data_IF_331139646241
#
_entry.id   IF_331139646241
#
_cell.length_a   1.000
_cell.length_b   1.000
_cell.length_c   1.000
_cell.angle_alpha   90.00
_cell.angle_beta   90.00
_cell.angle_gamma   90.00
#
_symmetry.space_group_name_H-M   'P 1'
#
loop_
_entity.id
_entity.type
_entity.pdbx_description
1 polymer ?
#
# COMPACT_ATOMS: atom_id res chain seq x y z
N UNK A 1 2.20 -11.19 -19.21
CA UNK A 1 1.71 -12.35 -18.99
C UNK A 1 3.40 -12.77 -18.93
N UNK A 2 4.05 -12.62 -19.95
CA UNK A 2 5.66 -13.42 -19.93
C UNK A 2 5.89 -12.24 -19.34
N UNK A 3 5.96 -11.14 -18.76
CA UNK A 3 6.90 -10.29 -17.74
C UNK A 3 6.34 -10.74 -16.74
N UNK A 4 5.89 -11.19 -16.32
CA UNK A 4 5.30 -11.76 -14.76
C UNK A 4 6.05 -12.75 -14.58
N UNK A 5 5.70 -13.40 -15.56
CA UNK A 5 6.88 -14.96 -15.85
C UNK A 5 7.96 -14.75 -15.08
N UNK A 6 8.50 -13.82 -16.16
CA UNK A 6 10.07 -13.38 -15.94
C UNK A 6 10.15 -12.71 -14.83
N UNK A 7 9.64 -11.98 -14.02
CA UNK A 7 10.00 -11.09 -12.83
C UNK A 7 9.82 -11.74 -11.67
N UNK A 8 8.43 -11.93 -11.97
CA UNK A 8 7.51 -12.72 -10.34
C UNK A 8 7.79 -13.77 -10.25
N UNK A 9 7.38 -14.80 -11.40
CA UNK A 9 6.78 -16.62 -11.02
C UNK A 9 8.33 -17.02 -10.42
N UNK A 10 9.37 -16.88 -10.31
CA UNK A 10 10.54 -17.64 -9.98
C UNK A 10 10.31 -17.23 -8.39
N UNK A 11 9.91 -15.88 -8.02
CA UNK A 11 10.40 -15.45 -6.57
C UNK A 11 9.13 -15.77 -5.87
N UNK A 12 8.06 -15.63 -6.49
CA UNK A 12 6.41 -16.58 -5.98
C UNK A 12 7.02 -17.76 -5.45
N UNK A 13 7.67 -18.63 -6.64
CA UNK A 13 7.29 -20.12 -5.90
C UNK A 13 8.74 -20.60 -5.38
N UNK A 14 9.59 -19.67 -4.86
CA UNK A 14 10.48 -19.42 -4.08
C UNK A 14 10.37 -18.98 -2.31
N UNK A 15 9.41 -18.31 -2.80
CA UNK A 15 9.02 -18.10 -0.97
C UNK A 15 8.03 -18.27 -0.53
N UNK A 16 7.03 -19.00 -1.49
CA UNK A 16 5.74 -19.81 -1.34
C UNK A 16 5.65 -21.08 -1.17
N UNK A 17 6.91 -21.87 -1.95
CA UNK A 17 7.34 -23.24 -2.28
C UNK A 17 6.72 -23.70 -3.28
N UNK A 18 7.02 -24.84 -3.25
CA UNK A 18 5.78 -25.28 -4.46
C UNK A 18 4.65 -26.03 -4.27
N UNK A 19 3.29 -25.60 -4.74
CA UNK A 19 2.60 -26.10 -4.20
C UNK A 19 1.87 -27.33 -4.92
N UNK A 20 2.85 -28.02 -5.85
CA UNK A 20 1.94 -28.93 -6.58
C UNK A 20 3.74 -29.98 -6.59
N UNK A 21 3.87 -31.38 -6.42
CA UNK A 21 5.10 -32.24 -6.78
C UNK A 21 4.86 -32.33 -8.43
N UNK A 22 4.23 -32.46 -8.59
CA UNK A 22 3.22 -32.97 -10.17
C UNK A 22 3.04 -32.29 -10.97
N UNK A 23 3.17 -32.26 -12.64
CA UNK A 23 2.56 -31.57 -13.42
C UNK A 23 1.04 -31.28 -13.45
N UNK A 24 0.66 -32.48 -12.81
CA UNK A 24 -0.94 -31.83 -12.69
C UNK A 24 -1.08 -30.76 -11.33
N UNK A 25 -1.62 -29.85 -11.81
CA UNK A 25 -2.06 -28.60 -10.87
C UNK A 25 -1.57 -27.47 -11.07
N UNK A 26 -1.69 -26.49 -10.74
CA UNK A 26 -1.34 -25.22 -10.65
C UNK A 26 -0.56 -24.38 -9.35
N UNK A 27 0.62 -23.95 -9.96
CA UNK A 27 1.92 -23.63 -9.05
C UNK A 27 1.43 -22.24 -8.22
N UNK A 28 1.43 -21.21 -7.29
CA UNK A 28 1.40 -20.10 -6.41
C UNK A 28 1.54 -19.25 -7.89
N UNK A 29 2.57 -19.40 -8.20
CA UNK A 29 2.65 -17.99 -9.53
C UNK A 29 2.13 -17.93 -10.65
N UNK A 30 1.51 -19.26 -11.04
CA UNK A 30 0.03 -19.56 -12.06
C UNK A 30 -0.71 -18.79 -11.72
N UNK A 31 -1.74 -18.90 -10.22
CA UNK A 31 -2.75 -18.90 -9.70
C UNK A 31 -2.26 -17.33 -9.50
N UNK A 32 -1.56 -16.41 -9.28
CA UNK A 32 -1.23 -15.45 -8.77
C UNK A 32 -1.42 -14.16 -10.08
N UNK A 33 -0.65 -15.23 -11.17
CA UNK A 33 -0.51 -14.27 -12.47
C UNK A 33 -2.26 -14.54 -13.36
N UNK A 34 -3.26 -15.78 -12.97
CA UNK A 34 -4.55 -15.64 -13.06
C UNK A 34 -5.20 -14.73 -12.59
N UNK A 35 -5.03 -14.40 -11.16
CA UNK A 35 -5.71 -13.54 -10.43
C UNK A 35 -5.56 -12.43 -10.89
N UNK A 36 -4.15 -11.72 -11.24
CA UNK A 36 -3.76 -10.65 -12.18
C UNK A 36 -4.60 -10.52 -13.53
N UNK A 37 -4.98 -11.41 -13.70
CA UNK A 37 -5.51 -11.61 -15.71
C UNK A 37 -7.23 -10.82 -15.50
N UNK A 38 -7.33 -10.61 -14.46
CA UNK A 38 -9.20 -10.35 -13.74
C UNK A 38 -8.38 -8.72 -13.91
N UNK A 39 -7.77 -7.98 -13.00
CA UNK A 39 -7.87 -6.71 -13.45
C UNK A 39 -6.60 -5.87 -14.36
N UNK A 40 -6.27 -6.97 -15.11
CA UNK A 40 -5.18 -6.50 -15.94
C UNK A 40 -6.23 -6.38 -17.57
N UNK A 41 -7.44 -7.45 -17.71
CA UNK A 41 -8.23 -7.07 -18.62
C UNK A 41 -9.86 -6.44 -18.21
N UNK A 42 -9.56 -5.66 -16.89
CA UNK A 42 -10.95 -4.57 -16.38
C UNK A 42 -12.26 -5.26 -15.38
N UNK A 43 -11.46 -6.64 -15.22
CA UNK A 43 -12.14 -7.08 -14.20
C UNK A 43 -12.45 -6.96 -13.00
N UNK A 44 -13.28 -7.08 -11.41
CA UNK A 44 -13.05 -6.74 -10.59
C UNK A 44 -13.94 -7.45 -9.78
N UNK A 45 -14.13 -9.20 -10.00
CA UNK A 45 -14.45 -10.00 -9.47
C UNK A 45 -13.63 -10.82 -9.34
N UNK A 46 -13.40 -11.76 -8.31
CA UNK A 46 -12.12 -13.17 -8.74
C UNK A 46 -13.26 -14.40 -9.80
N UNK A 47 -14.18 -14.32 -9.89
CA UNK A 47 -15.35 -15.14 -10.41
C UNK A 47 -14.85 -14.52 -12.24
N UNK A 48 -14.67 -13.50 -12.31
CA UNK A 48 -14.37 -12.98 -13.97
C UNK A 48 -13.21 -13.49 -14.80
N UNK A 49 -12.48 -14.06 -14.44
CA UNK A 49 -11.68 -15.24 -14.61
C UNK A 49 -12.32 -16.10 -15.17
N UNK A 50 -12.89 -17.02 -14.53
CA UNK A 50 -13.66 -18.35 -14.90
C UNK A 50 -14.59 -17.99 -16.03
N UNK A 51 -15.77 -16.76 -16.01
CA UNK A 51 -16.89 -16.70 -16.58
C UNK A 51 -16.80 -15.41 -18.05
N UNK A 52 -15.04 -15.15 -17.68
CA UNK A 52 -15.34 -14.30 -18.78
C UNK A 52 -14.11 -14.11 -19.60
N UNK A 53 -12.88 -14.58 -18.74
CA UNK A 53 -11.61 -14.18 -19.39
C UNK A 53 -11.06 -15.83 -20.00
N UNK A 54 -11.36 -17.12 -19.23
CA UNK A 54 -10.60 -18.19 -19.30
C UNK A 54 -10.60 -18.43 -20.89
N UNK A 55 -11.95 -18.70 -21.21
CA UNK A 55 -11.22 -18.62 -23.02
C UNK A 55 -10.98 -17.88 -24.05
N UNK A 56 -10.38 -16.66 -23.34
CA UNK A 56 -9.86 -15.72 -24.39
C UNK A 56 -8.15 -16.05 -24.17
N UNK A 57 -8.17 -16.59 -22.66
CA UNK A 57 -6.71 -16.43 -22.09
C UNK A 57 -5.82 -18.07 -22.63
N UNK A 58 -7.06 -18.97 -22.98
CA UNK A 58 -6.51 -20.40 -23.34
C UNK A 58 -6.01 -19.57 -25.01
N UNK A 59 -6.26 -18.97 -25.81
CA UNK A 59 -5.79 -18.58 -26.81
C UNK A 59 -4.33 -18.18 -26.61
N UNK A 60 -3.55 -18.08 -25.88
CA UNK A 60 -2.12 -18.01 -25.66
C UNK A 60 -1.36 -19.23 -25.75
N UNK A 61 -0.32 -19.77 -26.45
CA UNK A 61 -0.26 -20.85 -26.46
C UNK A 61 0.59 -21.66 -25.70
N UNK A 62 1.12 -21.14 -24.51
CA UNK A 62 1.97 -21.57 -23.07
C UNK A 62 1.23 -21.12 -21.94
N UNK A 63 0.07 -20.41 -22.05
CA UNK A 63 -0.34 -19.53 -20.68
C UNK A 63 -1.10 -21.05 -19.92
N UNK A 64 -1.18 -21.25 -18.89
CA UNK A 64 -2.03 -22.08 -18.00
C UNK A 64 -2.51 -20.79 -17.16
N UNK A 65 -3.96 -21.08 -17.20
CA UNK A 65 -4.96 -19.96 -16.48
C UNK A 65 -5.57 -20.91 -15.49
N UNK A 66 -5.70 -21.05 -14.29
CA UNK A 66 -6.71 -21.36 -13.38
C UNK A 66 -7.77 -21.09 -13.31
N UNK A 67 -8.54 -21.40 -12.55
CA UNK A 67 -10.53 -21.41 -12.30
C UNK A 67 -10.24 -20.76 -11.37
N UNK A 68 -11.67 -19.26 -10.89
CA UNK A 68 -11.82 -18.67 -9.37
C UNK A 68 -11.66 -19.79 -8.31
N UNK A 69 -12.26 -21.31 -8.85
CA UNK A 69 -12.46 -21.69 -7.44
C UNK A 69 -10.63 -22.00 -6.95
N UNK A 70 -10.09 -22.25 -7.99
CA UNK A 70 -8.47 -22.56 -7.88
C UNK A 70 -8.02 -21.76 -7.11
N UNK A 71 -8.03 -20.25 -7.40
CA UNK A 71 -7.74 -19.20 -6.77
C UNK A 71 -7.84 -19.16 -5.57
N UNK A 72 -9.39 -18.81 -5.16
CA UNK A 72 -10.27 -19.21 -3.72
C UNK A 72 -9.73 -20.02 -2.99
N UNK A 73 -9.48 -21.49 -3.26
CA UNK A 73 -8.26 -22.56 -2.85
C UNK A 73 -7.11 -22.02 -2.25
N UNK A 74 -6.28 -21.32 -3.39
CA UNK A 74 -4.98 -21.25 -3.36
C UNK A 74 -5.16 -19.91 -2.23
N UNK A 75 -6.46 -19.12 -1.96
CA UNK A 75 -6.22 -18.26 -0.87
C UNK A 75 -6.58 -18.58 0.61
N UNK A 76 -7.41 -19.69 0.53
CA UNK A 76 -7.31 -20.52 2.10
C UNK A 76 -5.87 -21.28 2.17
N UNK A 77 -5.44 -22.22 1.49
CA UNK A 77 -3.98 -23.13 1.24
C UNK A 77 -2.90 -21.86 1.92
N UNK A 78 -2.72 -20.44 1.91
CA UNK A 78 -1.90 -19.32 1.95
C UNK A 78 -2.53 -18.80 3.47
N UNK A 79 -3.59 -19.12 4.03
CA UNK A 79 -4.07 -18.06 5.14
C UNK A 79 -2.98 -18.57 6.45
N UNK A 80 -2.37 -17.96 7.30
CA UNK A 80 -1.99 -17.76 8.65
C UNK A 80 -3.36 -17.39 9.79
N UNK A 81 -3.24 -18.18 10.62
CA UNK A 81 -3.97 -18.03 11.43
C UNK A 81 -4.19 -16.62 12.23
N UNK A 82 -4.87 -16.49 12.75
CA UNK A 82 -4.83 -15.00 13.41
C UNK A 82 -4.52 -14.54 15.06
N UNK A 83 -3.85 -14.08 15.05
CA UNK A 83 -3.36 -13.59 17.08
C UNK A 83 -4.34 -12.82 17.46
N UNK A 84 -4.67 -12.95 18.20
CA UNK A 84 -6.00 -12.62 19.23
C UNK A 84 -4.83 -11.88 20.48
N UNK A 85 -5.42 -10.62 20.77
CA UNK A 85 -4.82 -9.90 21.97
C UNK A 85 -6.14 -9.46 22.44
N UNK A 86 -5.67 -9.74 23.89
CA UNK A 86 -6.95 -9.42 25.13
C UNK A 86 -6.33 -7.95 25.41
N UNK A 87 -7.10 -6.67 25.72
CA UNK A 87 -6.92 -5.23 26.33
C UNK A 87 -7.42 -5.99 27.82
N UNK A 88 -6.81 -4.86 28.89
CA UNK A 88 -6.94 -4.68 30.56
C UNK A 88 -8.49 -4.76 30.52
N UNK A 89 -9.33 -4.25 29.98
CA UNK A 89 -10.97 -4.25 29.87
C UNK A 89 -11.28 -5.80 29.41
N UNK A 90 -10.72 -6.72 29.30
CA UNK A 90 -11.12 -8.17 28.86
C UNK A 90 -12.06 -8.25 27.42
N UNK A 91 -11.78 -7.14 26.66
CA UNK A 91 -12.03 -7.01 25.05
C UNK A 91 -10.94 -7.79 24.26
N UNK A 92 -11.44 -8.92 23.64
CA UNK A 92 -10.16 -9.54 22.30
C UNK A 92 -10.08 -8.70 21.21
N UNK A 93 -8.93 -8.66 20.55
CA UNK A 93 -9.16 -8.00 18.88
C UNK A 93 -8.25 -9.10 18.14
N UNK A 94 -8.44 -9.70 17.17
CA UNK A 94 -7.62 -10.04 15.95
C UNK A 94 -6.71 -9.62 15.18
N UNK A 95 -5.44 -9.52 14.92
CA UNK A 95 -5.02 -9.56 13.86
C UNK A 95 -4.17 -10.64 13.20
N UNK A 96 -4.03 -10.27 11.94
CA UNK A 96 -3.02 -10.96 11.14
C UNK A 96 -1.96 -10.63 10.26
N UNK A 97 -1.03 -11.41 10.89
CA UNK A 97 0.26 -10.48 10.14
C UNK A 97 0.78 -11.40 9.06
N UNK A 98 0.35 -12.90 8.20
CA UNK A 98 0.26 -13.22 6.96
C UNK A 98 2.01 -12.95 6.80
N UNK A 99 2.96 -13.18 7.78
CA UNK A 99 4.23 -13.00 7.66
C UNK A 99 4.49 -13.75 5.90
N UNK A 100 4.75 -14.85 5.63
CA UNK A 100 5.41 -15.58 4.46
C UNK A 100 5.02 -14.35 3.19
N UNK A 101 3.49 -13.66 3.13
CA UNK A 101 3.07 -13.10 2.19
C UNK A 101 3.58 -11.45 2.45
N UNK A 102 3.89 -11.26 3.32
CA UNK A 102 4.58 -9.66 3.85
C UNK A 102 5.81 -10.01 3.04
N UNK A 103 6.81 -11.08 3.67
CA UNK A 103 7.77 -11.67 3.18
C UNK A 103 8.22 -11.61 1.49
N UNK A 104 7.03 -12.35 0.85
CA UNK A 104 6.91 -12.06 -0.66
C UNK A 104 7.16 -10.92 -1.04
N UNK A 105 6.00 -9.82 -0.62
CA UNK A 105 5.58 -8.24 -0.96
C UNK A 105 7.29 -7.84 -1.82
N UNK A 106 8.09 -8.12 -0.36
CA UNK A 106 9.27 -7.47 -0.25
C UNK A 106 10.50 -8.07 -1.18
N UNK A 107 9.85 -9.43 -1.52
CA UNK A 107 10.96 -10.14 -2.32
C UNK A 107 10.88 -9.63 -3.53
N UNK A 108 9.75 -9.74 -3.87
CA UNK A 108 9.26 -9.00 -5.55
C UNK A 108 9.76 -7.98 -5.77
N UNK A 109 9.44 -6.97 -4.80
CA UNK A 109 10.09 -5.65 -5.14
C UNK A 109 11.54 -5.78 -5.25
N UNK A 110 12.09 -6.24 -4.18
CA UNK A 110 13.80 -6.75 -3.98
C UNK A 110 14.16 -7.12 -6.03
N UNK A 111 13.30 -8.41 -6.22
CA UNK A 111 13.69 -8.59 -7.52
C UNK A 111 13.40 -7.51 -8.81
N UNK A 112 12.25 -7.32 -8.17
CA UNK A 112 12.08 -6.14 -9.88
C UNK A 112 13.12 -5.08 -9.70
N UNK A 113 13.93 -4.57 -8.72
CA UNK A 113 14.36 -3.75 -8.45
C UNK A 113 13.77 -2.30 -7.69
N UNK A 114 12.66 -2.28 -7.73
CA UNK A 114 12.02 -1.51 -6.86
C UNK A 114 12.38 -0.92 -5.81
N UNK A 115 12.76 -2.09 -5.05
CA UNK A 115 13.61 -1.89 -3.74
C UNK A 115 15.30 -2.25 -4.17
N UNK A 116 15.79 -1.72 -3.13
CA UNK A 116 17.68 -2.31 -3.31
C UNK A 116 17.71 -2.77 -1.89
N UNK A 117 18.44 -3.58 -1.81
CA UNK A 117 19.90 -3.64 -0.28
C UNK A 117 20.66 -2.46 -0.32
N UNK A 118 20.36 -2.06 0.80
CA UNK A 118 21.24 -1.25 1.65
C UNK A 118 21.37 0.38 1.14
N UNK A 119 19.96 0.43 0.85
CA UNK A 119 19.47 1.86 -0.44
C UNK A 119 18.47 2.37 1.56
N UNK A 120 18.05 3.47 1.70
CA UNK A 120 17.36 4.17 2.56
C UNK A 120 15.95 4.59 1.90
N UNK A 121 14.57 4.50 2.52
CA UNK A 121 13.76 4.81 1.80
C UNK A 121 12.59 5.47 2.95
N UNK A 122 11.92 6.26 2.46
CA UNK A 122 10.84 6.87 2.94
C UNK A 122 9.69 6.17 3.52
N UNK A 123 9.13 5.80 4.42
CA UNK A 123 7.98 4.96 4.76
C UNK A 123 7.03 6.05 5.35
N UNK A 124 5.70 5.14 4.87
CA UNK A 124 4.53 6.40 5.19
C UNK A 124 3.51 4.74 5.43
N UNK A 125 3.48 4.73 6.97
CA UNK A 125 2.06 4.31 7.25
C UNK A 125 0.72 4.76 7.45
N UNK A 126 -0.38 4.19 7.05
CA UNK A 126 -1.60 4.63 7.80
C UNK A 126 -2.35 3.07 7.86
N UNK A 127 -4.04 3.92 8.54
CA UNK A 127 -4.82 2.40 8.10
C UNK A 127 -6.25 2.70 7.06
N UNK A 128 -5.81 1.67 6.98
CA UNK A 128 -7.30 1.68 5.65
C UNK A 128 -8.35 1.19 6.20
N UNK A 129 -9.49 1.44 5.63
CA UNK A 129 -10.66 0.86 6.70
C UNK A 129 -11.72 0.80 4.99
N UNK A 130 -11.33 -1.33 5.51
CA UNK A 130 -12.79 -1.32 4.36
C UNK A 130 -13.82 -1.77 4.86
N UNK A 131 -14.66 -1.62 4.36
CA UNK A 131 -16.47 -1.99 4.71
C UNK A 131 -16.65 -3.26 4.04
N UNK A 132 -17.37 -3.30 4.64
CA UNK A 132 -17.43 -4.89 4.40
C UNK A 132 -18.46 -5.82 5.57
N UNK A 133 -19.60 -6.59 5.20
CA UNK A 133 -20.46 -7.32 5.51
C UNK A 133 -20.02 -8.78 5.85
N UNK A 134 -18.53 -9.00 5.71
CA UNK A 134 -18.04 -10.28 5.79
C UNK A 134 -18.34 -10.92 7.12
N UNK A 135 -18.01 -12.38 7.58
CA UNK A 135 -18.65 -12.92 8.86
C UNK A 135 -18.42 -12.73 10.17
N UNK A 136 -16.80 -12.35 10.00
CA UNK A 136 -16.08 -11.59 11.51
C UNK A 136 -15.96 -10.19 11.04
N UNK A 137 -16.56 -9.69 10.55
CA UNK A 137 -16.30 -8.10 10.39
C UNK A 137 -16.97 -7.66 11.39
N UNK A 138 -16.53 -6.52 12.23
CA UNK A 138 -16.70 -5.92 13.23
C UNK A 138 -16.77 -4.17 13.03
N UNK A 139 -17.65 -3.16 13.86
CA UNK A 139 -18.31 -2.09 13.63
C UNK A 139 -16.72 -1.30 13.87
N UNK A 140 -16.55 -0.49 12.95
CA UNK A 140 -15.57 0.45 12.65
C UNK A 140 -16.29 1.76 13.71
N UNK A 141 -15.20 3.05 14.14
CA UNK A 141 -15.35 3.91 14.31
C UNK A 141 -15.74 4.87 13.85
N UNK A 142 -16.00 4.49 12.03
CA UNK A 142 -16.42 5.29 11.16
C UNK A 142 -17.76 5.08 11.07
N UNK A 143 -18.51 4.08 11.87
CA UNK A 143 -19.84 3.85 11.51
C UNK A 143 -19.99 2.91 10.69
N UNK A 144 -19.39 1.56 10.00
CA UNK A 144 -19.62 0.69 9.30
C UNK A 144 -18.98 -0.40 9.86
N UNK A 145 -19.70 -1.59 9.29
CA UNK A 145 -18.77 -3.43 9.68
C UNK A 145 -17.70 -3.56 8.40
N UNK A 146 -16.47 -3.83 9.25
CA UNK A 146 -15.38 -3.68 8.31
C UNK A 146 -13.80 -4.44 9.44
N UNK A 147 -12.98 -4.03 7.90
CA UNK A 147 -11.68 -4.34 8.97
C UNK A 147 -11.10 -3.02 8.74
N UNK A 148 -9.40 -3.60 9.58
CA UNK A 148 -8.97 -2.31 9.61
C UNK A 148 -7.18 -2.20 9.40
N UNK A 149 -7.05 -3.01 8.24
CA UNK A 149 -5.60 -3.03 7.46
C UNK A 149 -4.60 -1.86 7.76
N UNK A 150 -3.75 -2.08 8.43
CA UNK A 150 -2.29 -1.46 8.70
C UNK A 150 -1.30 -1.47 7.60
N UNK A 151 -1.50 -0.04 6.59
CA UNK A 151 -0.67 -0.27 5.44
C UNK A 151 0.47 0.49 4.89
N UNK A 152 1.72 -0.23 4.63
CA UNK A 152 3.05 0.76 4.77
C UNK A 152 3.50 0.56 3.59
N UNK A 153 3.90 1.93 2.73
CA UNK A 153 4.31 1.90 1.79
C UNK A 153 5.34 3.21 1.33
N UNK A 154 6.21 2.51 0.57
CA UNK A 154 7.52 3.09 0.13
C UNK A 154 7.18 4.19 -1.71
N UNK A 155 7.09 5.22 -1.53
CA UNK A 155 6.60 5.77 -3.02
C UNK A 155 5.29 5.56 -3.11
N UNK A 156 5.47 4.73 -4.27
CA UNK A 156 3.76 4.32 -4.97
C UNK A 156 3.64 2.52 -4.76
N UNK A 157 4.27 2.14 -4.17
CA UNK A 157 4.15 0.70 -3.36
C UNK A 157 3.83 0.53 -2.46
N UNK A 158 2.77 -0.40 -2.54
CA UNK A 158 2.92 -1.42 -1.03
C UNK A 158 3.56 -2.32 -0.45
N UNK A 159 4.36 -2.16 1.00
CA UNK A 159 5.75 -2.91 1.09
C UNK A 159 4.93 -4.41 2.72
N UNK A 160 3.97 -3.73 3.11
CA UNK A 160 3.98 -4.25 4.21
C UNK A 160 2.20 -3.90 4.52
N UNK A 161 1.31 -5.29 5.20
CA UNK A 161 -0.26 -5.20 5.09
C UNK A 161 0.05 -5.90 6.32
N UNK A 162 -0.89 -5.54 7.51
CA UNK A 162 -1.17 -6.30 8.68
C UNK A 162 -2.82 -5.64 8.77
N UNK A 163 -3.10 -6.67 9.01
CA UNK A 163 -4.84 -6.71 9.15
C UNK A 163 -5.54 -6.92 10.71
N UNK A 164 -6.38 -5.99 11.00
CA UNK A 164 -7.21 -6.30 12.20
C UNK A 164 -8.55 -6.05 12.44
N UNK A 165 -9.33 -6.37 13.50
CA UNK A 165 -10.63 -6.14 13.49
C UNK A 165 -10.96 -4.46 13.19
N UNK A 166 -12.05 -4.60 12.98
CA UNK A 166 -12.62 -3.09 12.34
C UNK A 166 -12.97 -2.26 13.77
N UNK A 167 -13.36 -2.74 15.04
CA UNK A 167 -13.58 -2.25 16.11
C UNK A 167 -11.82 -1.92 17.08
N UNK A 168 -10.92 -2.28 16.41
CA UNK A 168 -9.92 -2.64 17.07
C UNK A 168 -9.25 -0.75 17.11
N UNK A 169 -8.67 -0.66 18.67
CA UNK A 169 -8.67 0.72 18.92
C UNK A 169 -7.07 1.32 17.94
N UNK A 170 -6.94 2.13 17.05
CA UNK A 170 -5.90 2.47 16.38
C UNK A 170 -4.25 2.04 17.55
N UNK A 171 -4.47 2.66 18.47
CA UNK A 171 -2.93 2.60 19.47
C UNK A 171 -2.94 1.21 19.79
N UNK A 172 -3.59 0.32 19.66
CA UNK A 172 -3.62 -1.14 20.62
C UNK A 172 -2.94 -1.98 19.27
N UNK A 173 -2.27 -2.38 20.04
CA UNK A 173 -0.47 -3.41 19.78
C UNK A 173 -0.16 -3.06 18.30
N UNK A 174 -0.52 -1.59 17.96
CA UNK A 174 0.44 -0.72 16.72
C UNK A 174 2.03 -0.84 16.64
N UNK A 175 2.43 -0.77 17.88
CA UNK A 175 4.05 -0.85 18.35
C UNK A 175 4.68 -2.29 17.52
N UNK A 176 3.84 -3.36 18.10
CA UNK A 176 4.40 -4.52 17.69
C UNK A 176 4.07 -4.74 15.88
N UNK A 177 3.02 -4.26 16.08
CA UNK A 177 2.73 -4.06 13.95
C UNK A 177 4.02 -3.22 13.39
N UNK A 178 4.57 -2.28 13.92
CA UNK A 178 5.95 -1.47 13.57
C UNK A 178 6.95 -2.25 14.08
N UNK A 179 7.43 -2.82 14.97
CA UNK A 179 8.15 -4.23 15.39
C UNK A 179 8.29 -4.90 13.99
N UNK A 180 7.62 -5.67 14.01
CA UNK A 180 7.46 -6.54 12.37
C UNK A 180 7.55 -6.23 11.71
N UNK A 181 6.91 -5.27 11.03
CA UNK A 181 7.68 -4.28 9.34
C UNK A 181 9.05 -4.21 9.75
N UNK A 182 9.32 -3.19 10.96
CA UNK A 182 10.91 -2.89 10.37
C UNK A 182 11.74 -4.42 10.48
N UNK A 183 11.38 -5.20 11.50
CA UNK A 183 12.10 -6.61 11.32
C UNK A 183 12.02 -7.19 10.05
N UNK A 184 10.98 -6.93 8.89
CA UNK A 184 11.24 -7.60 8.08
C UNK A 184 12.18 -7.07 7.17
N UNK A 185 12.24 -5.47 7.41
CA UNK A 185 13.10 -4.55 6.08
C UNK A 185 14.32 -4.86 6.69
N UNK A 186 14.26 -4.68 7.80
CA UNK A 186 16.14 -5.02 8.43
C UNK A 186 16.56 -6.20 8.06
N UNK A 187 15.54 -7.12 8.14
CA UNK A 187 15.99 -8.54 7.13
C UNK A 187 16.49 -8.81 5.85
N UNK A 188 16.24 -7.73 5.08
CA UNK A 188 16.34 -7.53 3.75
C UNK A 188 17.57 -6.53 3.42
N UNK A 189 17.82 -6.06 4.34
CA UNK A 189 19.09 -5.15 4.55
C UNK A 189 18.64 -3.62 4.21
N UNK A 190 17.13 -3.28 4.01
CA UNK A 190 16.57 -2.39 3.56
C UNK A 190 16.32 -1.17 5.10
N UNK A 191 16.60 -0.30 4.76
CA UNK A 191 16.62 1.00 5.88
C UNK A 191 15.43 1.74 5.35
N UNK A 192 15.32 2.65 7.01
CA UNK A 192 14.37 3.21 7.05
C UNK A 192 14.96 4.63 7.32
N UNK A 193 14.92 5.88 5.87
CA UNK A 193 15.22 7.25 6.76
C UNK A 193 14.43 7.57 7.14
N UNK A 194 13.10 8.21 6.70
CA UNK A 194 12.20 8.75 7.19
C UNK A 194 10.61 8.18 7.15
N UNK A 195 10.39 8.79 8.55
CA UNK A 195 9.38 7.53 8.91
C UNK A 195 7.94 8.30 8.93
N UNK A 196 6.79 8.48 8.56
CA UNK A 196 5.51 9.52 8.51
C UNK A 196 4.21 8.44 8.81
N UNK A 197 3.84 9.30 9.99
CA UNK A 197 2.29 8.60 10.33
C UNK A 197 1.34 9.64 11.13
N UNK A 198 0.24 9.24 10.94
CA UNK A 198 -0.99 10.04 11.44
C UNK A 198 -1.07 10.35 13.10
N UNK A 199 -2.16 10.81 13.36
CA UNK A 199 -2.08 10.71 15.24
C UNK A 199 -2.29 9.21 15.78
N UNK A 200 -2.87 8.81 15.29
CA UNK A 200 -3.19 7.77 15.62
C UNK A 200 -2.03 7.17 16.24
N UNK A 201 -0.56 7.19 15.71
CA UNK A 201 0.81 6.54 16.02
C UNK A 201 1.20 7.49 16.90
N UNK A 202 1.06 8.79 17.83
CA UNK A 202 1.17 9.52 18.41
C UNK A 202 1.47 9.09 20.23
N UNK A 203 1.36 7.71 20.21
CA UNK A 203 1.93 7.25 21.49
C UNK A 203 3.41 7.49 21.93
N UNK A 204 3.81 7.37 23.51
CA UNK A 204 5.16 7.19 23.78
C UNK A 204 5.46 5.88 23.14
N UNK A 205 4.60 4.67 23.34
CA UNK A 205 5.39 3.58 23.08
C UNK A 205 5.58 3.15 21.34
N UNK A 206 4.85 3.69 20.48
CA UNK A 206 4.97 3.79 19.08
C UNK A 206 5.79 4.69 18.70
N UNK A 207 6.11 5.94 19.24
CA UNK A 207 7.43 6.78 19.06
C UNK A 207 8.44 6.18 18.86
N UNK A 208 8.52 5.61 20.37
CA UNK A 208 9.99 5.39 21.13
C UNK A 208 9.93 3.92 19.91
N UNK A 209 9.01 3.17 19.60
CA UNK A 209 9.43 1.74 18.87
C UNK A 209 10.53 2.09 17.39
N UNK A 210 9.33 3.12 16.79
CA UNK A 210 9.78 4.21 15.24
C UNK A 210 11.23 4.90 15.37
N UNK A 211 11.42 5.24 16.64
CA UNK A 211 12.49 5.98 17.01
C UNK A 211 13.98 5.14 16.79
N UNK A 212 13.61 4.20 17.47
CA UNK A 212 15.19 3.15 16.86
C UNK A 212 15.03 2.09 15.15
N UNK A 213 14.09 2.58 14.82
CA UNK A 213 14.57 2.05 13.30
C UNK A 213 14.30 3.04 12.30
N UNK A 214 14.29 4.28 12.50
CA UNK A 214 14.06 5.12 11.24
C UNK A 214 15.59 6.75 11.61
N UNK A 215 15.86 7.38 10.76
CA UNK A 215 16.78 8.33 11.24
C UNK A 215 15.52 9.66 11.29
N UNK A 216 14.79 9.57 10.51
CA UNK A 216 13.55 11.06 11.21
C UNK A 216 12.25 10.43 11.54
N UNK A 217 11.84 10.51 12.11
CA UNK A 217 10.27 10.69 12.01
C UNK A 217 9.02 11.83 12.00
N UNK A 218 8.26 11.58 11.37
CA UNK A 218 7.29 13.10 10.91
C UNK A 218 5.82 12.23 11.41
N UNK A 219 5.06 12.51 12.70
CA UNK A 219 4.19 11.91 12.83
C UNK A 219 3.15 13.43 13.62
N UNK A 220 1.66 13.37 13.38
CA UNK A 220 0.79 14.76 13.84
C UNK A 220 0.76 14.13 15.16
N UNK A 221 0.83 15.58 15.81
CA UNK A 221 0.53 15.52 16.79
C UNK A 221 -0.69 15.42 17.48
N UNK A 222 -1.37 14.37 18.43
CA UNK A 222 -2.55 14.30 19.05
C UNK A 222 -2.64 15.66 19.49
N UNK A 223 -3.91 16.38 19.79
CA UNK A 223 -4.47 17.61 20.38
C UNK A 223 -4.05 17.27 22.08
N UNK A 224 -3.85 18.13 22.58
CA UNK A 224 -3.45 17.84 23.70
C UNK A 224 -3.32 19.42 25.02
N UNK A 225 -4.38 19.25 25.65
CA UNK A 225 -4.51 20.82 26.60
C UNK A 225 -2.51 21.28 27.03
N UNK A 226 -2.04 20.60 27.07
CA UNK A 226 -0.50 21.23 27.48
C UNK A 226 0.19 22.08 26.56
N UNK A 227 -0.11 20.63 25.09
CA UNK A 227 0.31 21.13 23.89
C UNK A 227 -0.01 23.09 23.73
N UNK A 228 -1.53 23.29 24.02
CA UNK A 228 -2.30 24.57 22.98
C UNK A 228 -1.82 25.91 24.20
N UNK A 229 -1.27 25.60 25.39
CA UNK A 229 -0.52 26.38 26.56
C UNK A 229 0.30 26.96 26.00
N UNK A 230 1.41 26.55 24.94
CA UNK A 230 2.68 26.65 24.98
C UNK A 230 2.40 27.50 23.36
N UNK A 231 1.56 26.52 22.75
CA UNK A 231 1.65 27.29 21.16
C UNK A 231 1.10 28.74 21.34
N UNK A 232 0.06 28.84 22.23
CA UNK A 232 -0.45 30.33 22.39
C UNK A 232 0.42 30.90 23.13
N UNK A 233 1.40 31.07 23.88
CA UNK A 233 2.67 31.74 24.04
C UNK A 233 3.63 31.61 23.00
N UNK A 234 3.74 31.36 22.18
CA UNK A 234 4.22 31.45 20.73
C UNK A 234 4.44 32.86 20.03
N UNK A 235 5.21 33.21 19.74
CA UNK A 235 5.38 34.70 19.52
C UNK A 235 6.13 34.34 17.34
N UNK A 236 6.70 35.39 16.90
CA UNK A 236 7.14 34.92 16.02
C UNK A 236 6.97 33.99 14.70
N UNK A 237 5.45 33.86 14.24
CA UNK A 237 4.89 33.16 13.18
C UNK A 237 5.47 33.53 11.92
N UNK A 238 5.83 32.79 11.15
CA UNK A 238 6.54 33.28 9.96
C UNK A 238 4.99 32.84 8.89
N UNK A 239 4.58 33.82 7.93
CA UNK A 239 3.69 33.24 6.87
C UNK A 239 4.72 32.88 5.40
N UNK A 240 4.25 31.25 5.01
CA UNK A 240 4.70 31.02 4.15
C UNK A 240 3.14 30.68 3.30
N UNK A 241 3.62 30.65 1.86
CA UNK A 241 2.37 29.99 1.09
C UNK A 241 3.11 28.45 0.66
N UNK A 242 1.95 27.82 1.21
CA UNK A 242 1.88 26.44 0.29
C UNK A 242 0.70 26.35 -0.12
N UNK A 243 1.35 25.28 -1.78
CA UNK A 243 0.35 24.83 -2.85
C UNK A 243 -1.04 25.70 -2.62
N UNK A 244 -0.74 27.10 -3.15
CA UNK A 244 -1.55 28.00 -2.92
C UNK A 244 -2.14 28.74 -1.72
N UNK A 245 -2.52 27.95 -0.77
CA UNK A 245 -2.66 28.40 0.76
C UNK A 245 -1.56 29.22 1.80
N UNK A 246 -1.78 30.24 2.00
CA UNK A 246 -1.14 30.50 3.24
C UNK A 246 -1.39 30.82 4.87
N UNK A 247 0.02 29.74 5.33
CA UNK A 247 -0.28 28.98 6.10
C UNK A 247 0.85 29.99 7.46
N UNK A 248 0.57 30.35 8.37
CA UNK A 248 1.54 30.52 9.48
C UNK A 248 2.10 29.74 9.73
N UNK A 249 3.52 29.35 9.92
CA UNK A 249 4.76 28.20 10.53
C UNK A 249 5.27 28.70 11.50
N UNK A 250 5.63 27.95 12.77
CA UNK A 250 6.50 28.09 13.67
C UNK A 250 7.03 26.45 14.43
N UNK A 251 7.91 26.66 15.08
CA UNK A 251 8.20 25.51 15.75
C UNK A 251 8.51 25.54 16.96
N UNK A 252 8.36 24.75 18.01
CA UNK A 252 9.21 25.03 19.40
C UNK A 252 9.62 23.12 19.74
N UNK A 253 10.16 23.35 20.78
CA UNK A 253 11.19 22.25 21.53
C UNK A 253 9.45 21.71 22.23
N UNK A 254 9.68 20.58 22.32
CA UNK A 254 8.59 20.57 23.82
C UNK A 254 9.02 19.03 24.54
N UNK A 255 9.08 18.66 25.64
CA UNK A 255 9.25 17.36 26.26
C UNK A 255 7.43 17.10 26.58
N UNK A 256 7.55 15.93 25.67
CA UNK A 256 6.07 15.72 25.07
C UNK A 256 5.74 14.40 26.31
N UNK A 257 6.63 13.58 26.24
CA UNK A 257 7.27 12.39 27.68
C UNK A 257 8.48 12.69 28.64
N UNK A 258 8.46 11.93 29.34
CA UNK A 258 9.49 12.18 30.56
C UNK A 258 10.44 11.97 29.59
N UNK A 259 11.71 12.72 29.84
CA UNK A 259 13.36 12.56 29.07
C UNK A 259 13.68 13.16 27.65
N UNK A 260 12.12 12.85 27.18
CA UNK A 260 12.67 13.14 25.56
C UNK A 260 11.48 14.37 25.41
N UNK A 261 12.76 15.44 24.54
CA UNK A 261 12.26 15.96 23.95
C UNK A 261 12.72 16.05 22.25
N UNK A 262 11.02 16.26 22.02
CA UNK A 262 11.11 16.72 20.53
C UNK A 262 11.03 17.74 19.98
N UNK A 263 11.12 18.29 18.38
CA UNK A 263 10.64 19.39 18.08
C UNK A 263 8.98 19.05 17.33
N UNK A 264 8.08 19.92 17.61
CA UNK A 264 6.74 20.19 17.82
C UNK A 264 6.77 21.18 16.13
N UNK A 265 7.00 21.06 14.99
CA UNK A 265 6.29 21.91 13.71
C UNK A 265 4.79 22.12 13.62
N UNK A 266 4.30 23.80 14.01
CA UNK A 266 3.15 24.39 13.87
C UNK A 266 3.04 25.19 12.43
N UNK A 267 1.59 24.14 11.81
CA UNK A 267 1.20 24.87 11.41
C UNK A 267 -0.57 25.62 11.45
N UNK A 268 -0.24 26.84 11.09
CA UNK A 268 -1.97 27.40 11.62
C UNK A 268 -2.39 28.02 10.25
N UNK A 269 -3.74 28.04 10.52
CA UNK A 269 -4.66 28.85 9.28
C UNK A 269 -5.96 29.35 10.32
N UNK A 270 -5.92 30.59 9.62
CA UNK A 270 -7.16 31.56 9.75
C UNK A 270 -8.29 30.54 9.62
N UNK A 271 -9.33 30.87 10.07
CA UNK A 271 -10.62 30.05 10.09
C UNK A 271 -11.45 31.01 9.14
N UNK A 272 -11.93 30.36 8.07
CA UNK A 272 -12.68 31.79 7.41
C UNK A 272 -14.48 32.39 7.34
N UNK A 273 -15.04 31.28 8.40
CA UNK A 273 -16.04 31.77 9.15
C UNK A 273 -16.34 31.56 10.89
N UNK A 274 -17.30 32.47 11.33
CA UNK A 274 -17.67 32.71 12.22
C UNK A 274 -17.71 32.00 13.34
N UNK A 275 -17.95 30.85 13.18
CA UNK A 275 -17.79 29.63 14.32
C UNK A 275 -16.41 29.37 15.11
N UNK A 276 -15.91 29.96 15.97
CA UNK A 276 -14.93 29.88 17.02
C UNK A 276 -15.50 28.69 17.58
N UNK A 277 -14.49 28.01 17.47
CA UNK A 277 -14.10 26.70 18.35
C UNK A 277 -13.53 27.21 19.78
N UNK A 278 -14.65 26.50 21.04
CA UNK A 278 -14.42 26.97 22.20
C UNK A 278 -12.22 26.48 22.42
N UNK A 279 -11.95 25.99 21.68
CA UNK A 279 -10.87 25.51 22.26
C UNK A 279 -9.55 26.02 21.10
N UNK A 280 -10.00 26.69 19.81
CA UNK A 280 -8.87 26.81 19.01
C UNK A 280 -9.19 28.42 18.44
N UNK A 281 -9.81 29.15 19.06
CA UNK A 281 -10.21 30.07 19.00
C UNK A 281 -10.22 30.12 16.86
N UNK A 282 -9.49 31.40 16.90
CA UNK A 282 -9.76 31.82 14.83
C UNK A 282 -8.79 31.15 14.10
N UNK A 283 -8.21 30.27 14.88
CA UNK A 283 -7.37 29.41 13.96
C UNK A 283 -7.71 28.10 13.84
N UNK A 284 -7.12 27.50 13.01
CA UNK A 284 -6.75 25.86 12.68
C UNK A 284 -5.93 25.16 13.22
N UNK A 285 -5.16 24.02 14.30
CA UNK A 285 -3.29 24.09 14.59
C UNK A 285 -3.16 22.96 13.84
N UNK A 286 -2.31 22.50 13.40
CA UNK A 286 -1.31 21.01 12.70
C UNK A 286 -0.20 21.16 12.92
N UNK A 287 -0.50 20.07 13.85
CA UNK A 287 1.36 20.09 14.85
C UNK A 287 1.91 18.93 13.91
N UNK A 288 3.26 19.02 14.31
CA UNK A 288 3.80 17.51 13.65
C UNK A 288 4.62 17.46 14.62
N UNK A 289 5.28 16.78 15.18
CA UNK A 289 6.04 16.05 16.16
C UNK A 289 7.32 15.30 15.23
N UNK A 290 8.36 15.57 15.33
CA UNK A 290 9.38 14.86 14.78
C UNK A 290 10.94 15.11 15.80
N UNK A 291 11.88 14.17 15.33
CA UNK A 291 13.33 14.14 15.46
C UNK A 291 14.05 14.56 14.48
N UNK A 292 13.32 15.79 13.51
CA UNK A 292 14.71 16.17 12.89
C UNK A 292 14.12 17.86 13.65
N UNK A 293 15.34 18.52 13.86
CA UNK A 293 16.14 19.38 14.41
C UNK A 293 16.67 20.06 13.48
N UNK A 294 16.99 20.29 12.17
CA UNK A 294 17.97 20.67 11.31
C UNK A 294 17.10 21.48 9.80
N UNK A 295 16.04 20.34 9.74
CA UNK A 295 14.99 21.38 8.55
C UNK A 295 14.47 22.12 8.69
N UNK A 296 13.78 22.92 7.39
CA UNK A 296 13.03 24.51 7.78
C UNK A 296 11.42 24.01 8.31
N UNK A 297 11.31 24.61 8.75
CA UNK A 297 9.78 24.20 9.53
C UNK A 297 8.78 24.61 7.97
N UNK A 298 9.06 24.92 7.00
CA UNK A 298 8.79 24.88 5.79
C UNK A 298 8.90 23.16 4.85
N UNK A 299 10.06 23.00 4.58
CA UNK A 299 10.43 21.54 4.73
C UNK A 299 9.67 20.51 5.37
N UNK A 300 9.52 20.86 6.47
CA UNK A 300 9.04 19.63 7.52
C UNK A 300 8.06 19.66 7.17
N UNK A 301 7.15 20.88 6.60
CA UNK A 301 5.44 21.26 6.38
C UNK A 301 5.07 20.13 4.91
N UNK A 302 5.84 20.56 4.00
CA UNK A 302 6.04 20.19 2.42
C UNK A 302 6.46 18.55 2.29
N UNK A 303 7.28 18.19 3.16
CA UNK A 303 7.62 16.59 2.96
C UNK A 303 6.33 16.08 3.95
N UNK A 304 5.67 16.22 4.82
CA UNK A 304 4.57 15.90 5.37
C UNK A 304 3.25 15.91 4.89
N UNK A 305 3.02 16.68 3.85
CA UNK A 305 1.86 16.90 2.69
C UNK A 305 1.61 15.95 1.93
N UNK A 306 2.95 15.32 1.30
CA UNK A 306 3.28 14.40 0.65
C UNK A 306 2.77 12.83 1.00
N UNK A 307 2.48 12.85 2.14
CA UNK A 307 1.49 11.71 2.85
C UNK A 307 0.29 11.65 1.61
N UNK A 308 -0.48 12.76 1.46
CA UNK A 308 -1.48 12.60 1.20
C UNK A 308 -1.85 12.06 -0.29
N UNK A 309 -0.42 11.77 -0.65
CA UNK A 309 -0.46 10.77 -2.10
C UNK A 309 -1.46 8.82 -1.92
N UNK A 310 -1.08 8.69 -0.73
CA UNK A 310 -2.07 7.65 -0.06
C UNK A 310 -3.19 7.37 -0.34
N UNK A 311 -3.87 8.04 -0.17
CA UNK A 311 -5.22 8.18 -0.71
C UNK A 311 -5.67 8.08 -2.11
N UNK A 312 -4.41 8.09 -2.54
CA UNK A 312 -5.07 7.85 -4.47
C UNK A 312 -4.44 6.45 -4.20
N UNK A 313 -3.15 5.99 -3.65
CA UNK A 313 -2.82 4.65 -3.39
C UNK A 313 -4.37 3.59 -2.86
N UNK A 314 -4.53 4.36 -1.98
CA UNK A 314 -6.25 3.17 -1.51
C UNK A 314 -7.23 3.59 -2.82
N UNK A 315 -7.36 4.64 -3.09
CA UNK A 315 -8.76 4.82 -4.21
C UNK A 315 -8.03 3.61 -5.12
N UNK A 316 -7.23 3.69 -5.67
CA UNK A 316 -6.62 2.89 -6.52
C UNK A 316 -6.52 1.26 -6.14
N UNK A 317 -5.93 0.88 -5.57
CA UNK A 317 -6.47 -0.50 -4.29
C UNK A 317 -8.20 -0.83 -4.48
N UNK A 318 -9.49 0.34 -3.81
CA UNK A 318 -10.61 -0.29 -3.68
C UNK A 318 -11.12 -0.05 -5.30
N UNK A 319 -10.78 0.54 -5.58
CA UNK A 319 -11.31 0.83 -7.32
C UNK A 319 -10.56 0.10 -8.77
N UNK A 320 -9.66 -0.37 -8.78
CA UNK A 320 -8.44 -1.14 -9.38
C UNK A 320 -8.24 -2.02 -9.38
N UNK A 321 -7.85 -2.58 -7.84
CA UNK A 321 -7.29 -4.24 -7.38
C UNK A 321 -8.32 -4.81 -6.48
N UNK A 322 -9.94 -4.78 -6.22
CA UNK A 322 -10.71 -5.42 -5.83
C UNK A 322 -10.74 -5.37 -4.34
N UNK A 323 -9.82 -4.39 -3.46
CA UNK A 323 -10.23 -4.48 -2.34
C UNK A 323 -11.81 -3.55 -1.46
N UNK A 324 -12.24 -3.27 -2.54
CA UNK A 324 -13.65 -2.95 -2.28
C UNK A 324 -14.94 -4.00 -2.48
N UNK A 325 -14.32 -5.40 -2.79
CA UNK A 325 -15.04 -6.54 -3.16
C UNK A 325 -14.24 -7.92 -2.76
N UNK A 326 -14.09 -8.35 -1.63
CA UNK A 326 -13.30 -9.12 -0.81
C UNK A 326 -14.07 -10.55 -1.04
N UNK A 327 -13.72 -11.38 -1.32
CA UNK A 327 -14.10 -13.00 -2.16
C UNK A 327 -14.04 -14.10 -0.54
N UNK A 328 -13.99 -13.31 0.34
CA UNK A 328 -13.90 -14.81 1.69
C UNK A 328 -14.79 -14.16 2.53
N UNK A 329 -15.05 -15.09 3.50
CA UNK A 329 -15.91 -14.64 4.53
C UNK A 329 -14.98 -14.58 5.34
N UNK A 330 -14.19 -14.48 6.07
CA UNK A 330 -12.72 -14.46 6.85
C UNK A 330 -11.94 -12.99 7.19
N UNK A 331 -11.51 -13.10 7.74
CA UNK A 331 -10.18 -11.60 8.05
C UNK A 331 -9.17 -12.50 7.13
N UNK A 332 -8.82 -13.35 7.99
CA UNK A 332 -7.41 -14.16 7.28
C UNK A 332 -7.47 -14.38 6.09
N UNK A 333 -8.22 -15.16 5.67
CA UNK A 333 -8.43 -15.24 3.90
C UNK A 333 -8.44 -13.90 3.19
N UNK A 334 -9.00 -13.10 3.58
CA UNK A 334 -8.55 -11.71 3.12
C UNK A 334 -7.47 -11.22 3.06
N UNK A 335 -7.21 -10.99 4.31
CA UNK A 335 -5.28 -10.55 4.05
C UNK A 335 -4.84 -11.13 3.09
N UNK A 336 -4.74 -12.66 3.24
CA UNK A 336 -4.22 -12.89 2.07
C UNK A 336 -4.75 -12.12 0.20
N UNK A 337 -5.72 -12.24 0.35
CA UNK A 337 -6.00 -11.54 -0.87
C UNK A 337 -5.67 -10.31 -0.82
N UNK A 338 -5.80 -9.11 0.25
CA UNK A 338 -5.69 -7.71 0.50
C UNK A 338 -3.41 -7.86 -0.05
N UNK A 339 -2.60 -8.70 0.09
CA UNK A 339 -1.39 -8.90 -0.05
C UNK A 339 -1.11 -9.12 -1.59
N UNK A 340 -2.08 -10.59 -1.64
CA UNK A 340 -2.04 -11.00 -3.43
C UNK A 340 -1.89 -9.90 -4.57
N UNK A 341 -3.58 -9.07 -4.03
CA UNK A 341 -3.61 -7.65 -4.65
C UNK A 341 -2.23 -6.76 -4.87
N UNK A 342 -2.03 -6.26 -3.47
CA UNK A 342 -1.04 -5.06 -3.48
C UNK A 342 0.26 -6.16 -4.51
N UNK A 343 0.74 -7.12 -4.41
CA UNK A 343 1.67 -7.94 -5.47
C UNK A 343 1.46 -7.67 -6.48
N UNK A 344 0.52 -7.68 -7.17
CA UNK A 344 -0.53 -7.29 -8.82
C UNK A 344 -0.57 -5.59 -8.85
N UNK A 345 -0.99 -4.55 -7.60
CA UNK A 345 -0.63 -3.41 -7.74
C UNK A 345 1.09 -3.09 -8.24
N UNK A 346 2.10 -3.44 -7.16
CA UNK A 346 3.19 -3.56 -7.33
C UNK A 346 3.72 -3.73 -8.90
N UNK A 347 3.21 -4.54 -9.25
CA UNK A 347 3.93 -4.97 -10.85
C UNK A 347 3.25 -4.20 -11.50
N UNK A 348 1.84 -3.82 -11.68
CA UNK A 348 1.55 -2.68 -12.25
C UNK A 348 2.54 -1.28 -12.65
N UNK A 349 2.69 -1.14 -11.00
CA UNK A 349 3.31 0.34 -11.18
C UNK A 349 4.76 0.07 -11.53
N UNK A 350 5.70 -1.07 -11.48
CA UNK A 350 6.93 -1.59 -12.32
C UNK A 350 6.39 -1.57 -13.55
N UNK A 351 5.72 -1.90 -14.25
CA UNK A 351 5.46 -2.02 -15.69
C UNK A 351 5.12 -0.58 -16.33
N UNK A 352 4.32 0.29 -15.36
CA UNK A 352 4.10 1.67 -15.87
C UNK A 352 5.67 2.62 -15.67
N UNK A 353 6.19 2.10 -14.66
CA UNK A 353 7.81 3.21 -14.60
C UNK A 353 8.58 2.57 -15.54
N UNK A 354 8.18 1.43 -16.52
CA UNK A 354 9.16 0.77 -17.84
C UNK A 354 8.60 1.74 -19.09
N UNK A 355 7.32 1.08 -18.91
CA UNK A 355 6.78 1.33 -20.47
C UNK A 355 7.03 2.81 -20.93
N UNK A 356 7.12 3.17 -21.86
CA UNK A 356 6.99 4.42 -22.43
C UNK A 356 5.53 5.15 -22.30
N UNK A 357 4.66 5.60 -21.87
CA UNK A 357 3.39 5.29 -21.18
C UNK A 357 2.92 6.59 -21.98
N UNK A 358 4.16 8.04 -22.35
CA UNK A 358 3.14 8.67 -23.17
C UNK A 358 3.13 8.54 -24.86
N UNK A 359 3.07 7.32 -25.27
CA UNK A 359 3.22 7.12 -26.70
C UNK A 359 1.83 6.23 -26.52
N UNK A 360 1.74 5.47 -25.57
CA UNK A 360 -0.21 5.19 -25.75
C UNK A 360 -0.88 6.52 -24.69
N UNK A 361 -0.55 7.75 -24.50
CA UNK A 361 -1.85 8.48 -24.53
C UNK A 361 -1.90 8.48 -22.48
N UNK A 362 -0.77 7.73 -22.28
CA UNK A 362 -0.65 7.41 -20.50
C UNK A 362 0.13 8.33 -19.62
N UNK A 363 -0.16 8.58 -18.57
CA UNK A 363 1.03 9.12 -17.64
C UNK A 363 1.47 8.35 -16.86
N UNK A 364 2.49 8.11 -15.97
CA UNK A 364 2.90 7.01 -15.04
C UNK A 364 2.07 6.59 -13.58
N UNK A 365 1.23 7.81 -13.75
CA UNK A 365 0.24 7.72 -12.83
C UNK A 365 -1.35 7.37 -12.73
N UNK A 366 -1.00 7.22 -14.10
CA UNK A 366 -2.19 6.44 -14.62
C UNK A 366 -2.75 5.41 -14.20
N UNK A 367 -4.34 4.91 -14.01
CA UNK A 367 -5.05 4.16 -12.85
C UNK A 367 -4.95 2.73 -13.95
N UNK A 368 -4.99 1.77 -13.20
CA UNK A 368 -5.24 0.32 -13.92
C UNK A 368 -5.84 0.21 -15.89
N UNK A 369 -7.52 0.48 -15.05
CA UNK A 369 -8.25 1.01 -16.07
C UNK A 369 -7.95 1.66 -17.53
N UNK A 370 -7.62 2.98 -17.20
CA UNK A 370 -6.96 3.30 -18.29
C UNK A 370 -5.58 3.05 -19.16
N UNK A 371 -5.10 2.11 -17.98
CA UNK A 371 -3.96 1.31 -18.81
C UNK A 371 -4.56 0.19 -19.42
N UNK A 372 -5.57 -0.42 -19.39
CA UNK A 372 -6.17 -1.25 -20.16
C UNK A 372 -6.98 -0.87 -20.90
N UNK A 373 -7.69 0.12 -20.98
CA UNK A 373 -8.37 0.84 -22.23
C UNK A 373 -7.19 1.33 -23.76
N UNK A 374 -6.46 2.14 -22.57
CA UNK A 374 -4.90 2.56 -23.96
C UNK A 374 -3.89 1.70 -24.26
N UNK A 375 -3.99 0.66 -23.67
CA UNK A 375 -2.74 -0.58 -23.74
C UNK A 375 -3.06 -2.11 -24.23
N UNK A 376 -4.12 -2.74 -23.15
CA UNK A 376 -4.43 -3.79 -23.38
C UNK A 376 -5.44 -4.12 -24.20
N UNK A 377 -6.25 -3.15 -24.64
CA UNK A 377 -7.82 -3.26 -25.52
C UNK A 377 -7.64 -2.90 -26.87
N UNK A 378 -6.71 -4.01 -27.32
CA UNK A 378 -6.30 -3.79 -28.90
C UNK A 378 -6.26 -5.00 -29.89
N UNK A 379 -6.73 -5.21 -30.46
CA UNK A 379 -6.69 -6.83 -31.38
C UNK A 379 -5.73 -7.34 -32.05
N UNK A 380 -5.82 -8.30 -31.17
CA UNK A 380 -4.21 -9.58 -31.74
C UNK A 380 -4.23 -10.76 -31.87
N UNK A 381 -3.63 -11.45 -32.60
CA UNK A 381 -3.57 -12.88 -33.29
C UNK A 381 -2.44 -13.44 -32.78
N UNK A 382 -2.22 -14.51 -31.40
CA UNK A 382 -1.22 -15.40 -32.02
C UNK A 382 -1.09 -16.18 -33.35
N UNK A 383 0.18 -16.09 -33.76
CA UNK A 383 0.48 -17.18 -35.34
C UNK A 383 1.82 -17.85 -34.90
N UNK A 384 1.48 -18.85 -35.52
CA UNK A 384 3.09 -19.83 -35.64
C UNK A 384 3.67 -19.26 -37.09
N UNK A 385 5.37 -18.82 -36.76
CA UNK A 385 5.99 -18.25 -37.83
C UNK A 385 7.02 -19.22 -37.70
N UNK A 386 8.12 -19.88 -38.68
CA UNK A 386 8.99 -20.61 -38.34
C UNK A 386 9.38 -21.19 -36.96
N UNK A 387 8.23 -22.13 -36.56
CA UNK A 387 8.61 -23.03 -35.41
C UNK A 387 8.25 -21.97 -34.50
N UNK A 388 7.99 -20.53 -34.22
CA UNK A 388 7.80 -19.75 -32.90
C UNK A 388 6.51 -19.14 -32.91
N UNK A 389 5.82 -19.39 -32.00
CA UNK A 389 4.50 -18.48 -31.36
C UNK A 389 4.96 -16.60 -31.52
N UNK A 390 4.23 -15.94 -32.14
CA UNK A 390 4.10 -14.52 -32.39
C UNK A 390 3.11 -13.86 -32.23
N UNK A 391 2.46 -12.74 -31.53
CA UNK A 391 1.67 -12.10 -30.89
C UNK A 391 1.75 -10.81 -32.46
N UNK A 392 0.76 -11.12 -33.77
CA UNK A 392 0.55 -9.97 -33.91
C UNK A 392 -0.39 -9.01 -33.16
N UNK A 393 -0.34 -7.86 -33.61
CA UNK A 393 -1.35 -6.72 -32.89
C UNK A 393 -1.52 -5.87 -34.21
N UNK A 394 -2.71 -5.70 -34.02
CA UNK A 394 -3.43 -4.88 -35.58
C UNK A 394 -3.63 -3.44 -34.53
N UNK A 395 -2.82 -2.26 -35.08
CA UNK A 395 -3.02 -1.41 -34.35
C UNK A 395 -1.89 -0.43 -35.43
N UNK A 396 -2.34 1.06 -35.87
CA UNK A 396 -1.48 1.65 -36.64
C UNK A 396 -0.32 2.31 -35.45
N UNK A 397 -0.77 2.12 -33.77
CA UNK A 397 0.52 2.52 -32.69
C UNK A 397 1.32 1.97 -32.87
N UNK A 398 2.55 2.40 -33.90
CA UNK A 398 3.99 1.95 -33.66
C UNK A 398 4.99 1.73 -32.17
N UNK A 399 4.20 2.27 -31.55
CA UNK A 399 5.18 2.55 -30.12
C UNK A 399 4.99 0.77 -29.69
N UNK A 400 3.74 -0.15 -30.11
CA UNK A 400 3.96 -1.34 -29.50
C UNK A 400 4.74 -2.29 -29.67
N UNK A 401 5.63 -1.85 -31.18
CA UNK A 401 6.98 -3.15 -31.50
C UNK A 401 8.08 -2.68 -30.35
N UNK A 402 7.83 -1.82 -29.50
CA UNK A 402 8.93 -1.76 -28.27
C UNK A 402 8.99 -2.91 -27.31
N UNK A 403 7.33 -2.87 -26.43
CA UNK A 403 7.25 -3.75 -25.43
C UNK A 403 7.38 -4.99 -25.63
N UNK A 404 7.20 -5.18 -26.60
CA UNK A 404 6.75 -6.68 -27.76
C UNK A 404 7.57 -7.67 -28.33
N UNK A 405 9.06 -6.23 -28.56
CA UNK A 405 10.29 -7.04 -28.74
C UNK A 405 10.95 -8.33 -28.48
N UNK A 406 11.14 -9.37 -29.18
CA UNK A 406 11.42 -10.60 -28.30
C UNK A 406 12.68 -10.28 -29.28
N UNK A 407 13.71 -11.77 -28.26
CA UNK A 407 15.54 -11.41 -28.99
C UNK A 407 15.42 -11.42 -30.47
N UNK A 408 14.59 -12.04 -31.09
CA UNK A 408 14.43 -12.72 -32.15
C UNK A 408 13.69 -11.69 -33.31
N UNK A 409 14.09 -10.10 -33.08
CA UNK A 409 13.25 -9.12 -34.20
C UNK A 409 12.27 -8.15 -34.14
#
# INVERSE_FOLDING_TARGET
MEKFDSMLSPVIDSTLGQRCSSIFGYQFSEIVRSLMSVYFCGGSCVEDVTSQLMRHLSYHPTLRTCSSDTILRAIKELTQENISYTSDQGKTYDFNTADKLNTLLINALVSTGELKEIEEYDVDFDHQFLETEKYDAKPTYKKFLGYRPGVYVIGDKIVYIENSDGNTNVRFHQADTHKRFFALLESQNIRVNRFRADCGSCSKEIVSEIEKHCKHFYIRANRCSSLYNDIFALRGWKTEEINGIQFELNSILVEKWEGKCYRLVIQRQRRNSGDLDLWEGEYTYRCILTNDYKSSTRDIVEFYNLRGGKERIFDDMNNGFGWSRLPKSFMAENTVFLLLTALIHNFYKTIMSRLDTKAFGLKKTSRIKAFVFRFISVPAKWIMTARQYVLNIYTENRAYAKPFKTEFG
#
